data_IF_383866936265
#
_entry.id   IF_383866936265
#
_cell.length_a   1.000
_cell.length_b   1.000
_cell.length_c   1.000
_cell.angle_alpha   90.00
_cell.angle_beta   90.00
_cell.angle_gamma   90.00
#
_symmetry.space_group_name_H-M   'P 1'
#
loop_
_entity.id
_entity.type
_entity.pdbx_description
1 polymer ?
#
# COMPACT_ATOMS: atom_id res chain seq x y z
N UNK A 1 -6.21 20.15 15.02
CA UNK A 1 -5.47 21.39 15.43
C UNK A 1 -5.50 21.65 14.24
N UNK A 2 -5.31 23.48 13.89
CA UNK A 2 -5.79 24.07 12.65
C UNK A 2 -4.25 24.97 12.74
N UNK A 3 -3.71 25.10 11.28
CA UNK A 3 -2.01 25.80 11.12
C UNK A 3 -3.01 26.83 10.26
N UNK A 4 -1.75 27.95 9.99
CA UNK A 4 -2.27 29.05 8.95
C UNK A 4 -1.02 28.67 8.26
N UNK A 5 -1.69 29.13 7.10
CA UNK A 5 -0.14 28.60 5.97
C UNK A 5 -0.64 29.66 4.75
N UNK A 6 0.45 30.71 4.51
CA UNK A 6 0.74 31.91 3.46
C UNK A 6 1.77 31.31 2.36
N UNK A 7 0.81 31.01 1.34
CA UNK A 7 1.43 30.76 -0.03
C UNK A 7 1.28 31.74 -1.28
N UNK A 8 2.20 32.10 -1.79
CA UNK A 8 2.29 32.95 -3.28
C UNK A 8 1.81 32.20 -4.25
N UNK A 9 0.81 32.40 -4.81
CA UNK A 9 0.14 31.33 -5.83
C UNK A 9 0.20 32.80 -7.34
N UNK A 10 0.52 32.03 -8.58
CA UNK A 10 0.55 32.53 -9.83
C UNK A 10 -0.91 32.66 -10.04
N UNK A 11 -0.94 33.64 -10.53
CA UNK A 11 -2.35 34.46 -11.27
C UNK A 11 -3.30 33.15 -12.06
N UNK A 12 -2.28 32.41 -12.71
CA UNK A 12 -2.86 31.21 -13.59
C UNK A 12 -3.41 29.87 -13.25
N UNK A 13 -2.94 29.80 -11.32
CA UNK A 13 -3.56 29.11 -10.71
C UNK A 13 -4.72 29.25 -9.31
N UNK A 14 -4.64 30.54 -9.47
CA UNK A 14 -5.37 31.45 -8.34
C UNK A 14 -6.76 31.59 -8.88
N UNK A 15 -7.30 31.51 -10.08
CA UNK A 15 -7.88 32.34 -10.90
C UNK A 15 -9.11 30.85 -11.07
N UNK A 16 -8.93 30.22 -11.68
CA UNK A 16 -9.53 28.71 -12.10
C UNK A 16 -9.62 28.38 -10.15
N UNK A 17 -8.77 28.42 -9.16
CA UNK A 17 -8.91 28.18 -8.05
C UNK A 17 -10.55 28.81 -7.21
N UNK A 18 -10.68 30.43 -7.73
CA UNK A 18 -11.54 30.75 -7.50
C UNK A 18 -12.53 29.86 -7.97
N UNK A 19 -12.64 30.36 -9.19
CA UNK A 19 -14.24 29.86 -10.50
C UNK A 19 -14.28 28.94 -9.28
N UNK A 20 -13.74 27.21 -9.42
CA UNK A 20 -13.87 25.96 -8.83
C UNK A 20 -14.68 26.39 -7.35
N UNK A 21 -13.96 27.39 -6.61
CA UNK A 21 -14.97 27.22 -5.43
C UNK A 21 -15.87 28.34 -5.55
N UNK A 22 -16.33 29.22 -6.05
CA UNK A 22 -17.59 29.78 -6.66
C UNK A 22 -18.94 28.58 -7.00
N UNK A 23 -18.01 27.66 -8.08
CA UNK A 23 -19.08 26.84 -8.36
C UNK A 23 -19.71 25.64 -7.31
N UNK A 24 -18.70 25.54 -6.10
CA UNK A 24 -18.98 24.56 -5.55
C UNK A 24 -19.56 25.25 -4.21
N UNK A 25 -20.11 26.44 -3.94
CA UNK A 25 -20.30 27.02 -2.88
C UNK A 25 -19.77 27.50 -1.81
N UNK A 26 -17.59 27.03 -1.82
CA UNK A 26 -16.77 27.04 -0.91
C UNK A 26 -15.83 28.40 -1.18
N UNK A 27 -15.14 28.56 -0.14
CA UNK A 27 -13.80 29.38 0.00
C UNK A 27 -12.97 28.56 -0.91
N UNK A 28 -12.34 29.48 -1.28
CA UNK A 28 -10.89 29.40 -1.94
C UNK A 28 -10.01 28.36 -0.64
N UNK A 29 -9.94 28.48 0.12
CA UNK A 29 -9.12 28.33 1.03
C UNK A 29 -9.45 26.79 1.34
N UNK A 30 -10.93 26.58 1.67
CA UNK A 30 -11.41 25.19 1.66
C UNK A 30 -11.36 24.32 0.72
N UNK A 31 -11.35 24.86 -0.50
CA UNK A 31 -10.92 24.34 -1.92
C UNK A 31 -9.78 23.69 -1.55
N UNK A 32 -8.60 24.85 -1.62
CA UNK A 32 -7.13 24.54 -1.19
C UNK A 32 -6.98 23.58 -0.41
N UNK A 33 -7.49 23.40 0.80
CA UNK A 33 -7.52 22.97 2.11
C UNK A 33 -8.01 21.09 1.56
N UNK A 34 -9.00 20.96 0.83
CA UNK A 34 -9.48 20.02 0.00
C UNK A 34 -8.52 19.49 -0.87
N UNK A 35 -8.21 19.72 -1.91
CA UNK A 35 -7.10 19.54 -2.97
C UNK A 35 -5.62 19.39 -2.49
N UNK A 36 -5.61 20.34 -1.19
CA UNK A 36 -4.16 19.44 -0.73
C UNK A 36 -4.50 17.78 0.13
N UNK A 37 -5.11 17.90 0.47
CA UNK A 37 -6.05 16.14 1.40
C UNK A 37 -6.20 15.14 0.44
N UNK A 38 -6.58 15.39 -0.89
CA UNK A 38 -6.23 14.76 -1.92
C UNK A 38 -4.83 14.35 -2.55
N UNK A 39 -4.38 15.50 -2.30
CA UNK A 39 -2.83 14.99 -3.51
C UNK A 39 -1.50 14.88 -2.34
N UNK A 40 -1.85 14.86 -0.82
CA UNK A 40 -0.89 14.31 0.08
C UNK A 40 -1.16 13.11 0.24
N UNK A 41 0.01 12.11 0.30
CA UNK A 41 0.04 10.82 0.48
C UNK A 41 -0.73 10.37 1.47
N UNK A 42 -1.54 9.94 1.54
CA UNK A 42 -2.08 9.28 2.97
C UNK A 42 -0.77 8.31 3.62
N UNK A 43 -0.41 8.63 5.23
CA UNK A 43 0.23 7.83 5.11
C UNK A 43 -0.54 6.36 5.31
N UNK A 44 0.14 5.27 4.91
CA UNK A 44 -0.25 3.83 4.40
C UNK A 44 -0.47 3.65 5.95
N UNK A 45 -1.39 3.33 5.93
CA UNK A 45 -1.95 2.95 7.47
C UNK A 45 -2.31 1.16 7.18
N UNK A 46 -1.12 0.45 7.92
CA UNK A 46 -1.49 -0.82 7.76
C UNK A 46 -2.14 -1.28 8.43
N UNK A 47 -3.65 -0.86 8.51
CA UNK A 47 -4.81 -0.78 8.74
C UNK A 47 -5.39 -2.20 7.81
N UNK A 48 -5.73 -3.46 8.16
CA UNK A 48 -6.54 -4.30 6.72
C UNK A 48 -8.26 -3.46 7.05
N UNK A 49 -8.27 -2.74 5.42
CA UNK A 49 -9.14 -2.02 5.06
C UNK A 49 -10.47 -3.19 4.72
N UNK A 50 -11.50 -3.10 5.77
CA UNK A 50 -13.01 -4.07 5.47
C UNK A 50 -13.42 -3.89 4.27
N UNK A 51 -13.31 -4.79 3.36
CA UNK A 51 -13.24 -4.84 1.88
C UNK A 51 -12.65 -4.72 0.50
N UNK A 52 -10.88 -4.63 1.16
CA UNK A 52 -10.11 -4.50 0.04
C UNK A 52 -9.88 -6.19 -0.36
N UNK A 53 -9.80 -6.34 -1.66
CA UNK A 53 -9.27 -7.76 -2.82
C UNK A 53 -8.56 -8.38 -1.38
N UNK A 54 -8.61 -9.99 -0.97
CA UNK A 54 -7.89 -10.78 -0.37
C UNK A 54 -6.65 -10.43 -0.70
N UNK A 55 -5.45 -10.08 0.00
CA UNK A 55 -4.02 -9.75 -0.47
C UNK A 55 -3.73 -11.23 -1.22
N UNK A 56 -2.87 -10.98 -2.03
CA UNK A 56 -2.13 -12.14 -2.85
C UNK A 56 -1.74 -13.25 -2.00
N UNK A 57 -1.27 -12.69 -0.59
CA UNK A 57 -0.95 -13.64 0.25
C UNK A 57 -1.63 -14.24 0.96
N UNK A 58 -2.80 -13.63 0.88
CA UNK A 58 -4.12 -14.40 1.89
C UNK A 58 -4.59 -15.46 0.71
N UNK A 59 -4.17 -15.97 -0.97
CA UNK A 59 -4.89 -16.71 -1.26
C UNK A 59 -3.24 -17.78 -1.04
N UNK A 60 -2.65 -17.71 -0.33
CA UNK A 60 -1.88 -18.60 -0.20
C UNK A 60 -1.91 -19.13 1.32
N UNK A 61 -2.91 -18.47 1.95
CA UNK A 61 -3.08 -18.87 3.17
C UNK A 61 -3.67 -20.50 3.11
N UNK A 62 -3.41 -21.71 3.75
CA UNK A 62 -2.93 -23.02 4.08
C UNK A 62 -2.58 -23.50 4.80
N UNK A 63 -3.12 -24.53 5.71
CA UNK A 63 -1.83 -25.42 6.46
C UNK A 63 -1.38 -26.52 5.52
N UNK A 64 0.06 -26.68 5.41
CA UNK A 64 0.25 -27.88 4.96
C UNK A 64 1.50 -28.61 6.19
N UNK A 65 0.90 -29.71 6.19
CA UNK A 65 1.83 -31.03 7.35
C UNK A 65 2.93 -31.42 6.83
N UNK A 66 4.13 -31.53 6.87
CA UNK A 66 5.46 -31.69 6.37
C UNK A 66 6.13 -33.01 7.23
N UNK A 67 4.87 -33.60 8.07
CA UNK A 67 5.76 -34.10 8.56
C UNK A 67 6.55 -34.59 9.65
N UNK A 68 7.22 -33.42 9.88
CA UNK A 68 8.21 -33.31 10.81
C UNK A 68 7.98 -31.69 11.72
N UNK A 69 8.51 -31.70 12.36
CA UNK A 69 8.41 -30.34 13.20
C UNK A 69 9.62 -29.12 12.09
N UNK A 70 9.09 -28.07 11.88
CA UNK A 70 9.78 -27.09 11.54
C UNK A 70 10.07 -25.93 12.02
N UNK A 71 11.44 -25.77 12.27
CA UNK A 71 11.64 -24.90 13.17
C UNK A 71 13.04 -23.69 12.24
N UNK A 72 13.80 -23.00 13.12
CA UNK A 72 14.85 -21.81 12.32
C UNK A 72 15.72 -22.56 12.27
N UNK A 73 16.05 -23.80 12.36
CA UNK A 73 17.44 -24.31 12.62
C UNK A 73 17.81 -24.44 10.58
N UNK A 74 18.87 -23.68 10.83
CA UNK A 74 19.63 -23.60 9.25
C UNK A 74 20.46 -24.32 8.45
N UNK A 75 20.91 -25.42 9.68
CA UNK A 75 21.36 -27.19 8.96
C UNK A 75 20.46 -27.77 8.49
N UNK A 76 19.34 -27.96 9.36
CA UNK A 76 18.18 -28.55 8.75
C UNK A 76 17.35 -28.18 7.73
N UNK A 77 17.29 -26.92 6.90
CA UNK A 77 17.23 -25.86 6.17
C UNK A 77 17.94 -26.32 5.14
N UNK A 78 18.82 -26.17 5.11
CA UNK A 78 20.00 -26.53 4.32
C UNK A 78 20.29 -28.22 3.81
N UNK A 79 19.94 -28.65 4.69
CA UNK A 79 19.97 -30.18 4.70
C UNK A 79 18.33 -30.84 3.48
N UNK A 80 17.09 -29.94 3.95
CA UNK A 80 16.15 -30.08 2.99
C UNK A 80 16.47 -29.71 1.61
N UNK A 81 17.03 -28.28 1.66
CA UNK A 81 17.15 -27.61 0.63
C UNK A 81 18.03 -28.57 -0.64
N UNK A 82 19.57 -29.11 0.04
CA UNK A 82 20.40 -29.90 -0.74
C UNK A 82 19.37 -31.46 -1.13
N UNK A 83 18.32 -31.63 -0.27
CA UNK A 83 18.02 -33.03 -0.66
C UNK A 83 16.45 -32.71 -1.76
N UNK A 84 16.03 -31.36 -2.08
CA UNK A 84 14.80 -31.24 -2.59
C UNK A 84 16.06 -31.17 -4.19
N UNK A 85 17.09 -30.04 -3.90
CA UNK A 85 17.79 -29.73 -5.10
C UNK A 85 19.00 -30.80 -6.24
N UNK A 86 18.83 -32.03 -4.86
CA UNK A 86 19.57 -33.19 -5.72
C UNK A 86 18.96 -34.60 -6.04
N UNK A 87 17.52 -34.16 -6.05
CA UNK A 87 16.42 -34.82 -6.70
C UNK A 87 16.49 -34.37 -8.08
N UNK A 88 17.20 -35.17 -9.32
CA UNK A 88 16.79 -34.78 -10.46
C UNK A 88 15.50 -34.75 -11.05
N UNK A 89 14.84 -33.57 -10.85
CA UNK A 89 13.35 -32.95 -11.29
C UNK A 89 13.83 -33.14 -12.47
N UNK A 90 13.52 -34.03 -13.68
CA UNK A 90 13.87 -34.00 -15.04
C UNK A 90 12.26 -33.58 -15.49
N UNK A 91 12.18 -32.16 -15.93
CA UNK A 91 11.18 -31.56 -16.66
C UNK A 91 11.11 -32.64 -17.60
N UNK A 92 10.12 -33.19 -17.67
CA UNK A 92 9.71 -34.25 -18.80
C UNK A 92 8.50 -33.09 -19.20
N UNK A 93 9.12 -32.19 -20.46
CA UNK A 93 8.30 -31.11 -21.20
C UNK A 93 7.36 -32.00 -22.09
#
# INVERSE_FOLDING_TARGET
>A
MKHKLTITLPDEVYQPLVEAALQNGKTPEELAAECLVRNTPKPRSISPTPGAPPSKFEQLFGSVSLGHPTGADNESIDADLAREYASTHEETN
#
